data_IF_110604896078
#
_entry.id   IF_110604896078
#
_cell.length_a   1.000
_cell.length_b   1.000
_cell.length_c   1.000
_cell.angle_alpha   90.00
_cell.angle_beta   90.00
_cell.angle_gamma   90.00
#
_symmetry.space_group_name_H-M   'P 1'
#
loop_
_entity.id
_entity.type
_entity.pdbx_description
1 polymer ?
#
# COMPACT_ATOMS: atom_id res chain seq x y z
N UNK A 1 -2.17 10.56 -10.61
CA UNK A 1 -2.57 9.83 -11.35
C UNK A 1 -1.76 8.12 -11.83
N UNK A 2 -0.77 8.11 -10.87
CA UNK A 2 0.70 7.49 -10.93
C UNK A 2 0.79 6.09 -10.59
N UNK A 3 -0.10 6.08 -9.23
CA UNK A 3 0.28 4.90 -8.08
C UNK A 3 -0.33 4.04 -8.16
N UNK A 4 -1.91 3.38 -9.09
CA UNK A 4 -1.79 1.88 -9.05
C UNK A 4 -1.24 1.07 -10.58
N UNK A 5 -0.29 1.57 -10.70
CA UNK A 5 0.83 0.71 -11.56
C UNK A 5 1.49 0.11 -10.68
N UNK A 6 1.94 0.33 -9.69
CA UNK A 6 3.05 -0.14 -8.80
C UNK A 6 2.30 -1.56 -8.19
N UNK A 7 1.17 -1.56 -8.23
CA UNK A 7 0.47 -3.04 -7.22
C UNK A 7 0.24 -4.32 -8.26
N UNK A 8 0.41 -3.41 -9.41
CA UNK A 8 0.24 -4.43 -10.92
C UNK A 8 0.99 -4.81 -11.26
N UNK A 9 2.13 -4.14 -11.35
CA UNK A 9 3.76 -4.55 -11.54
C UNK A 9 4.43 -5.41 -10.23
N UNK A 10 3.72 -5.35 -9.16
CA UNK A 10 4.35 -5.91 -7.85
C UNK A 10 3.71 -7.43 -8.14
N UNK A 11 2.47 -7.54 -8.60
CA UNK A 11 1.71 -8.89 -8.76
C UNK A 11 1.62 -9.19 -10.14
N UNK A 12 2.24 -9.29 -10.95
CA UNK A 12 2.77 -9.91 -12.10
C UNK A 12 4.22 -10.18 -11.89
N UNK A 13 4.87 -9.54 -11.72
CA UNK A 13 6.28 -9.70 -11.67
C UNK A 13 6.58 -11.29 -10.39
N UNK A 14 5.39 -11.00 -9.00
CA UNK A 14 4.98 -11.97 -8.06
C UNK A 14 5.15 -13.50 -9.00
N UNK A 15 3.85 -13.39 -9.48
CA UNK A 15 3.24 -14.80 -10.63
C UNK A 15 4.19 -14.88 -11.50
N UNK A 16 4.78 -14.26 -12.24
CA UNK A 16 6.09 -14.60 -12.90
C UNK A 16 7.00 -15.49 -12.81
N UNK A 17 7.37 -14.95 -11.57
CA UNK A 17 8.88 -15.28 -10.42
C UNK A 17 7.90 -16.70 -9.87
N UNK A 18 6.73 -17.03 -9.53
CA UNK A 18 6.52 -18.28 -8.84
C UNK A 18 6.27 -19.25 -10.00
N UNK A 19 5.91 -19.18 -11.14
CA UNK A 19 5.54 -20.06 -12.01
C UNK A 19 7.19 -20.35 -12.80
N UNK A 20 7.93 -19.62 -12.80
CA UNK A 20 9.34 -19.46 -13.08
C UNK A 20 10.23 -20.26 -11.94
N UNK A 21 9.96 -20.46 -10.96
CA UNK A 21 10.65 -21.49 -9.60
C UNK A 21 9.70 -22.83 -9.43
N UNK A 22 8.80 -22.73 -9.94
CA UNK A 22 8.09 -24.12 -10.34
C UNK A 22 7.13 -24.44 -9.19
N UNK A 23 6.97 -22.74 -8.31
CA UNK A 23 6.04 -23.14 -7.33
C UNK A 23 4.17 -22.51 -7.59
N UNK A 24 4.38 -22.15 -8.70
CA UNK A 24 2.93 -22.20 -9.29
C UNK A 24 2.50 -22.94 -10.74
N UNK A 25 1.73 -22.85 -11.37
CA UNK A 25 1.53 -23.84 -12.22
C UNK A 25 0.64 -22.22 -12.98
N UNK A 26 1.21 -22.30 -14.41
CA UNK A 26 0.23 -20.99 -15.40
C UNK A 26 -1.24 -21.40 -15.67
N UNK A 27 -1.92 -20.17 -15.34
CA UNK A 27 -3.34 -20.82 -15.26
C UNK A 27 -3.86 -19.51 -14.57
N UNK A 28 -5.31 -19.16 -14.30
CA UNK A 28 -5.89 -18.42 -13.55
C UNK A 28 -6.97 -19.66 -12.12
N UNK A 29 -6.63 -18.84 -11.55
CA UNK A 29 -7.29 -19.71 -10.62
C UNK A 29 -8.93 -19.42 -10.18
N UNK A 30 -9.76 -18.81 -10.60
CA UNK A 30 -10.98 -18.41 -10.85
C UNK A 30 -11.38 -17.90 -12.79
N UNK A 31 -12.84 -17.97 -12.68
CA UNK A 31 -13.06 -17.96 -13.99
C UNK A 31 -13.42 -16.43 -14.19
N UNK A 32 -12.60 -16.28 -15.70
CA UNK A 32 -12.98 -14.78 -16.10
C UNK A 32 -14.31 -14.29 -16.15
N UNK A 33 -15.39 -14.96 -16.24
CA UNK A 33 -17.00 -14.69 -15.84
C UNK A 33 -16.93 -14.30 -14.51
N UNK A 34 -16.36 -14.87 -13.38
CA UNK A 34 -16.45 -14.40 -11.77
C UNK A 34 -15.83 -12.81 -11.58
N UNK A 35 -15.36 -12.52 -12.55
CA UNK A 35 -14.08 -11.66 -12.67
C UNK A 35 -14.95 -9.84 -12.12
N UNK A 36 -16.15 -9.52 -12.63
CA UNK A 36 -16.88 -8.32 -12.28
C UNK A 36 -17.54 -8.67 -11.48
N UNK A 37 -18.06 -9.78 -10.81
CA UNK A 37 -18.21 -10.06 -9.28
C UNK A 37 -17.64 -9.87 -8.09
N UNK A 38 -16.03 -10.52 -8.58
CA UNK A 38 -14.91 -10.18 -7.84
C UNK A 38 -14.59 -8.77 -7.17
N UNK A 39 -14.43 -8.20 -8.62
CA UNK A 39 -13.53 -6.68 -8.67
C UNK A 39 -14.73 -5.70 -8.02
N UNK A 40 -16.36 -6.67 -7.96
CA UNK A 40 -17.04 -5.29 -7.33
C UNK A 40 -17.07 -5.83 -6.06
N UNK A 41 -16.87 -7.00 -5.46
CA UNK A 41 -16.82 -7.47 -4.07
C UNK A 41 -15.78 -6.68 -3.68
N UNK A 42 -14.56 -7.09 -4.17
CA UNK A 42 -12.82 -6.52 -3.45
C UNK A 42 -13.12 -4.74 -3.53
N UNK A 43 -13.62 -4.16 -4.17
CA UNK A 43 -13.95 -2.64 -4.33
C UNK A 43 -14.48 -2.51 -3.06
N UNK A 44 -15.67 -2.95 -2.84
CA UNK A 44 -16.81 -2.75 -1.98
C UNK A 44 -16.23 -3.13 -0.62
N UNK A 45 -15.71 -4.22 -0.12
CA UNK A 45 -14.57 -3.83 0.76
C UNK A 45 -13.58 -3.94 1.28
N UNK A 46 -12.84 -3.34 0.34
CA UNK A 46 -11.71 -2.64 0.26
C UNK A 46 -12.18 -0.54 0.92
N UNK A 47 -13.53 -0.83 0.12
CA UNK A 47 -13.95 1.36 0.64
C UNK A 47 -14.25 0.84 1.93
N UNK A 48 -15.21 -0.05 2.36
CA UNK A 48 -15.51 -0.04 4.03
C UNK A 48 -14.42 -0.37 5.16
N UNK A 49 -13.44 -1.22 4.61
CA UNK A 49 -11.97 -0.46 5.42
C UNK A 49 -11.01 0.70 5.46
N UNK A 50 -11.18 0.83 4.13
CA UNK A 50 -10.23 2.19 4.09
C UNK A 50 -11.20 3.44 4.91
N UNK A 51 -12.84 3.75 4.66
CA UNK A 51 -12.57 4.66 5.39
C UNK A 51 -12.73 4.60 6.90
N UNK A 52 -12.41 3.24 7.45
CA UNK A 52 -12.36 2.97 9.04
C UNK A 52 -10.75 3.55 9.26
N UNK A 53 -9.63 2.91 8.15
CA UNK A 53 -8.30 2.50 8.43
C UNK A 53 -7.92 4.18 8.00
N UNK A 54 -8.47 4.35 7.06
CA UNK A 54 -7.57 5.79 6.04
C UNK A 54 -8.52 6.97 6.65
N UNK A 55 -9.51 6.82 6.42
CA UNK A 55 -10.26 8.21 6.58
C UNK A 55 -10.72 8.47 8.00
N UNK A 56 -10.42 7.58 8.82
CA UNK A 56 -10.53 8.32 10.15
C UNK A 56 -8.89 7.76 11.01
N UNK A 57 -8.12 6.92 10.83
CA UNK A 57 -7.59 6.46 12.13
C UNK A 57 -5.91 6.85 11.11
N UNK A 58 -5.25 6.83 9.71
CA UNK A 58 -4.46 7.71 9.32
C UNK A 58 -4.01 8.69 9.31
N UNK A 59 -4.91 9.63 9.70
CA UNK A 59 -4.66 11.35 9.89
C UNK A 59 -3.98 11.83 10.86
N UNK A 60 -4.75 11.32 12.06
CA UNK A 60 -4.79 11.99 13.53
C UNK A 60 -2.91 11.18 13.70
N UNK A 61 -2.61 10.04 13.85
CA UNK A 61 -2.00 9.16 14.15
C UNK A 61 -0.63 9.70 13.17
N UNK A 62 -0.80 9.67 11.67
CA UNK A 62 0.44 10.76 10.99
C UNK A 62 0.79 12.06 11.17
N UNK A 63 0.00 12.47 11.92
CA UNK A 63 0.41 14.42 12.27
C UNK A 63 1.15 14.10 13.79
N UNK A 64 0.76 12.72 14.47
CA UNK A 64 1.58 12.57 16.17
C UNK A 64 2.87 11.80 15.48
N UNK A 65 3.35 10.80 14.61
CA UNK A 65 4.27 9.88 14.55
C UNK A 65 4.51 10.05 12.76
N UNK A 66 4.10 10.71 12.06
CA UNK A 66 4.74 10.73 11.05
C UNK A 66 3.96 9.50 9.97
N UNK A 67 4.13 9.16 9.06
CA UNK A 67 3.80 8.19 7.58
C UNK A 67 4.53 7.07 7.67
N UNK A 68 5.57 6.81 8.19
CA UNK A 68 6.32 5.73 8.57
C UNK A 68 5.92 5.23 9.39
N UNK A 69 6.10 5.79 10.59
CA UNK A 69 5.50 5.00 11.81
C UNK A 69 4.16 4.87 12.26
N UNK A 70 3.16 5.73 11.22
CA UNK A 70 1.85 5.55 11.31
C UNK A 70 1.28 4.11 10.65
N UNK A 71 2.11 3.84 9.36
CA UNK A 71 1.62 2.81 8.65
C UNK A 71 2.43 1.58 8.90
N UNK A 72 3.24 1.47 9.16
CA UNK A 72 3.73 -0.07 10.62
C UNK A 72 2.91 0.11 11.53
N UNK A 73 2.44 1.15 12.60
CA UNK A 73 1.02 0.84 13.78
C UNK A 73 0.32 0.13 13.12
N UNK A 74 -0.42 0.94 11.91
CA UNK A 74 -1.62 0.44 11.11
C UNK A 74 -1.29 -0.91 10.49
N UNK A 75 -0.48 -0.94 10.29
CA UNK A 75 0.20 -2.43 9.59
C UNK A 75 -0.03 -3.59 10.15
N UNK A 76 0.64 -3.85 11.66
CA UNK A 76 0.51 -4.40 12.36
C UNK A 76 -0.98 -4.68 13.15
N UNK A 77 -1.39 -3.55 13.27
CA UNK A 77 -2.93 -3.91 13.76
C UNK A 77 -3.59 -4.79 13.11
N UNK A 78 -3.77 -4.36 11.74
CA UNK A 78 -4.29 -4.61 10.83
C UNK A 78 -3.99 -5.92 10.22
N UNK A 79 -2.76 -6.84 10.59
CA UNK A 79 -2.09 -7.73 10.19
C UNK A 79 -2.93 -8.82 11.12
N UNK A 80 -2.85 -8.21 12.91
CA UNK A 80 -3.40 -8.80 13.66
C UNK A 80 -4.83 -8.99 13.83
N UNK A 81 -5.83 -7.90 12.95
CA UNK A 81 -6.83 -8.34 12.95
C UNK A 81 -7.17 -9.20 11.97
N UNK A 82 -6.57 -9.93 10.66
CA UNK A 82 -6.52 -10.62 10.18
C UNK A 82 -6.18 -12.20 10.85
N UNK A 83 -5.40 -12.59 11.66
CA UNK A 83 -4.66 -13.38 12.14
C UNK A 83 -5.87 -14.66 12.59
N UNK A 84 -6.72 -14.38 13.17
CA UNK A 84 -7.69 -14.98 13.92
C UNK A 84 -8.21 -15.50 12.72
N UNK A 85 -8.99 -15.76 11.59
CA UNK A 85 -9.58 -15.47 10.53
C UNK A 85 -8.85 -16.48 9.15
N UNK A 86 -7.26 -16.29 9.30
CA UNK A 86 -6.37 -16.72 8.87
C UNK A 86 -5.91 -18.42 9.12
N UNK A 87 -5.50 -18.24 10.32
CA UNK A 87 -5.18 -18.90 11.60
C UNK A 87 -7.03 -20.20 11.36
N UNK A 88 -8.00 -19.90 11.43
CA UNK A 88 -9.62 -20.80 11.12
C UNK A 88 -9.19 -21.27 9.74
N UNK A 89 -8.63 -20.64 8.92
CA UNK A 89 -8.64 -20.95 7.25
C UNK A 89 -7.59 -22.20 7.36
N UNK A 90 -7.10 -22.36 8.23
CA UNK A 90 -6.09 -23.66 8.20
C UNK A 90 -4.32 -23.73 7.69
N UNK A 91 -4.12 -21.86 7.75
CA UNK A 91 -2.73 -21.09 6.87
C UNK A 91 -1.73 -22.17 7.78
N UNK A 92 -0.55 -23.02 7.28
CA UNK A 92 0.42 -22.47 8.31
C UNK A 92 1.48 -21.74 8.79
N UNK A 93 1.85 -21.81 9.95
CA UNK A 93 2.50 -20.45 10.62
C UNK A 93 3.66 -20.09 9.58
N UNK A 94 4.32 -20.62 8.96
CA UNK A 94 5.30 -20.23 8.43
C UNK A 94 4.81 -19.03 6.57
N UNK A 95 3.26 -19.80 6.14
CA UNK A 95 2.49 -18.95 5.40
C UNK A 95 1.66 -17.25 6.07
N UNK A 96 1.42 -17.66 7.50
CA UNK A 96 1.12 -16.15 7.85
C UNK A 96 1.92 -15.72 8.19
N UNK A 97 3.32 -15.64 8.10
CA UNK A 97 4.84 -15.32 8.45
C UNK A 97 4.87 -13.57 7.18
N UNK A 98 4.69 -14.83 6.22
CA UNK A 98 5.25 -14.30 5.09
C UNK A 98 3.70 -13.27 4.51
N UNK A 99 2.80 -13.87 4.98
CA UNK A 99 1.52 -12.61 4.54
C UNK A 99 1.72 -11.48 5.64
N UNK A 100 1.88 -12.08 7.23
CA UNK A 100 1.86 -10.74 7.51
C UNK A 100 3.51 -9.77 7.40
N UNK A 101 4.16 -9.86 6.88
CA UNK A 101 5.26 -9.20 6.19
C UNK A 101 4.31 -8.23 5.40
N UNK A 102 3.80 -9.10 4.06
CA UNK A 102 3.13 -8.73 3.41
C UNK A 102 2.20 -7.25 3.49
N UNK A 103 1.47 -7.56 4.64
CA UNK A 103 0.29 -7.00 4.88
C UNK A 103 0.45 -5.92 5.31
N UNK A 104 1.57 -5.39 6.22
CA UNK A 104 2.49 -4.37 6.63
C UNK A 104 2.99 -3.27 5.47
N UNK A 105 3.52 -4.16 4.99
CA UNK A 105 4.29 -3.68 3.82
C UNK A 105 3.47 -2.88 2.76
N UNK A 106 2.15 -3.39 2.47
CA UNK A 106 0.97 -3.04 1.86
C UNK A 106 0.08 -1.80 2.77
N UNK A 107 0.29 -1.83 4.05
CA UNK A 107 -0.31 -0.91 4.88
C UNK A 107 0.85 0.82 4.92
N UNK A 108 2.32 0.49 4.33
CA UNK A 108 3.40 1.40 4.29
C UNK A 108 2.54 2.14 3.18
N UNK A 109 2.34 1.28 1.72
CA UNK A 109 2.19 2.00 0.37
C UNK A 109 0.70 2.34 0.26
N UNK A 110 -0.15 2.16 1.23
CA UNK A 110 -1.80 2.75 1.29
C UNK A 110 -1.28 4.07 1.74
N UNK A 111 -0.48 4.29 3.25
CA UNK A 111 -0.66 5.47 3.84
C UNK A 111 0.54 6.21 3.52
N UNK A 112 1.14 6.01 2.39
CA UNK A 112 1.93 6.81 1.94
C UNK A 112 0.97 7.63 0.21
N UNK A 113 0.65 6.47 0.10
CA UNK A 113 -0.75 7.25 -0.95
C UNK A 113 -1.66 7.76 -0.93
N UNK A 114 -2.36 7.95 0.46
CA UNK A 114 -3.28 8.42 1.17
C UNK A 114 -2.12 10.20 1.11
N UNK A 115 -1.16 9.83 1.72
CA UNK A 115 -0.47 11.15 2.17
C UNK A 115 -0.26 11.97 0.57
N UNK A 116 0.10 11.14 -0.22
CA UNK A 116 0.77 12.06 -1.42
C UNK A 116 -0.29 12.54 -2.26
N UNK A 117 -1.45 11.67 -2.01
CA UNK A 117 -3.05 12.64 -3.20
C UNK A 117 -3.67 12.75 -2.49
N UNK A 118 -3.80 12.77 -0.51
CA UNK A 118 -4.65 13.80 0.25
C UNK A 118 -6.05 12.74 -0.13
N UNK A 119 -6.03 12.05 -0.46
CA UNK A 119 -7.95 11.34 -1.08
C UNK A 119 -7.59 9.66 -0.71
N UNK A 120 -9.14 8.83 -0.48
CA UNK A 120 -9.58 7.82 -0.14
C UNK A 120 -9.45 7.09 -1.49
N UNK A 121 -9.70 7.48 -2.63
CA UNK A 121 -9.95 6.87 -4.32
C UNK A 121 -8.40 5.92 -4.19
N UNK A 122 -7.20 6.86 -3.98
CA UNK A 122 -5.83 5.85 -4.53
C UNK A 122 -5.93 4.67 -3.30
N UNK A 123 -5.72 4.69 -1.94
CA UNK A 123 -5.97 4.02 -0.97
C UNK A 123 -7.19 3.01 -1.64
N UNK A 124 -8.42 2.83 -1.44
CA UNK A 124 -9.02 2.15 -1.87
C UNK A 124 -8.60 1.07 -2.98
N UNK A 125 -8.22 1.75 -4.32
CA UNK A 125 -7.94 1.03 -5.28
C UNK A 125 -7.30 0.27 -5.22
N UNK A 126 -6.01 0.54 -4.20
CA UNK A 126 -4.70 0.01 -3.97
C UNK A 126 -5.02 -1.64 -3.34
N UNK A 127 -5.95 -1.00 -2.11
CA UNK A 127 -6.72 -2.35 -1.71
C UNK A 127 -7.04 -3.24 -2.31
N UNK A 128 -8.24 -2.69 -2.98
CA UNK A 128 -8.78 -3.46 -3.46
C UNK A 128 -8.32 -4.39 -4.66
N UNK A 129 -7.47 -3.61 -5.17
CA UNK A 129 -6.10 -4.55 -6.21
C UNK A 129 -5.37 -5.59 -5.23
N UNK A 130 -5.19 -5.00 -4.16
CA UNK A 130 -4.28 -6.37 -3.42
C UNK A 130 -5.19 -7.31 -3.27
N UNK A 131 -6.38 -6.96 -2.83
CA UNK A 131 -7.58 -8.51 -2.75
C UNK A 131 -7.17 -8.95 -3.85
N UNK A 132 -7.43 -8.44 -5.00
CA UNK A 132 -7.88 -9.48 -6.41
C UNK A 132 -6.37 -9.87 -6.56
N UNK A 133 -5.46 -9.28 -6.57
CA UNK A 133 -3.71 -10.35 -6.40
C UNK A 133 -3.78 -11.58 -6.03
N UNK A 134 -4.02 -11.36 -4.45
CA UNK A 134 -4.28 -12.65 -3.67
C UNK A 134 -5.29 -13.68 -4.39
N UNK A 135 -6.55 -12.90 -5.02
CA UNK A 135 -7.58 -14.32 -5.32
C UNK A 135 -7.01 -14.57 -6.32
N UNK A 136 -6.33 -13.78 -7.68
CA UNK A 136 -5.72 -14.18 -8.66
C UNK A 136 -4.30 -15.22 -9.01
N UNK A 137 -3.57 -14.76 -7.57
CA UNK A 137 -2.47 -15.75 -7.75
C UNK A 137 -2.46 -17.24 -7.79
N UNK A 138 -2.23 -17.83 -8.66
CA UNK A 138 -2.07 -19.67 -8.55
C UNK A 138 -1.88 -20.04 -7.84
N UNK A 139 -2.25 -20.86 -6.85
CA UNK A 139 -1.24 -21.83 -5.77
C UNK A 139 -1.37 -20.86 -4.41
N UNK A 140 -1.92 -19.79 -4.18
CA UNK A 140 -1.32 -18.90 -3.16
C UNK A 140 -1.23 -19.33 -1.57
N UNK A 141 -1.75 -20.38 -1.93
CA UNK A 141 -1.87 -20.91 -0.59
C UNK A 141 -0.15 -21.65 -0.06
N UNK A 142 0.70 -22.00 -0.93
CA UNK A 142 1.66 -22.44 -1.12
C UNK A 142 2.46 -21.18 0.17
N UNK A 143 3.30 -21.71 0.80
CA UNK A 143 4.11 -21.04 1.97
C UNK A 143 4.86 -20.46 1.41
N UNK A 144 5.46 -20.27 0.50
CA UNK A 144 6.36 -19.80 -0.54
C UNK A 144 5.70 -17.93 -0.99
N UNK A 145 4.62 -18.27 -1.60
CA UNK A 145 4.29 -17.01 -2.27
C UNK A 145 3.50 -16.15 -1.52
N UNK A 146 3.09 -16.39 -0.09
CA UNK A 146 2.88 -14.85 0.65
C UNK A 146 4.55 -14.33 0.68
N UNK A 147 5.25 -14.89 0.72
CA UNK A 147 6.47 -14.22 0.94
C UNK A 147 7.29 -13.79 -0.27
N UNK A 148 6.84 -13.97 -1.02
CA UNK A 148 7.18 -13.48 -2.47
C UNK A 148 6.53 -12.22 -2.82
N UNK A 149 4.78 -12.36 -2.51
CA UNK A 149 4.29 -11.46 -2.45
C UNK A 149 4.78 -10.39 -1.83
N UNK A 150 5.36 -10.69 -0.26
CA UNK A 150 5.26 -9.83 0.77
C UNK A 150 6.88 -9.02 0.20
N UNK A 151 7.94 -9.55 0.24
CA UNK A 151 9.15 -8.62 -0.26
C UNK A 151 9.02 -8.48 -1.56
N UNK A 152 8.11 -8.13 -2.67
CA UNK A 152 7.70 -7.56 -3.45
C UNK A 152 7.26 -6.18 -3.13
N UNK A 153 6.54 -7.04 -2.48
CA UNK A 153 5.54 -5.45 -1.81
C UNK A 153 6.41 -4.63 -0.87
N UNK A 154 7.33 -4.75 -0.14
CA UNK A 154 8.07 -4.30 0.47
C UNK A 154 9.03 -3.27 -0.01
N UNK A 155 9.48 -3.67 -1.14
CA UNK A 155 10.45 -3.23 -2.09
C UNK A 155 9.93 -2.05 -2.63
N UNK A 156 8.70 -2.81 -3.36
CA UNK A 156 7.73 -1.31 -3.63
C UNK A 156 6.84 -0.48 -2.72
N UNK A 157 6.54 -0.70 -1.70
CA UNK A 157 5.95 0.57 -0.66
C UNK A 157 7.27 1.28 -0.27
N UNK A 158 8.71 0.49 0.09
CA UNK A 158 9.80 1.47 0.37
C UNK A 158 10.20 2.59 -0.62
N UNK A 159 10.09 1.93 -2.36
CA UNK A 159 10.44 2.50 -3.04
C UNK A 159 9.34 4.02 -3.52
N UNK A 160 8.53 3.73 -3.11
CA UNK A 160 7.20 4.56 -3.26
C UNK A 160 7.39 5.89 -1.91
N UNK A 161 7.97 5.08 -0.88
CA UNK A 161 7.39 5.87 0.09
C UNK A 161 9.22 7.09 -0.04
N UNK A 162 10.14 6.63 0.03
CA UNK A 162 11.24 7.33 -0.52
C UNK A 162 11.06 8.31 -2.00
N UNK A 163 10.34 7.73 -3.15
CA UNK A 163 9.96 8.90 -3.92
C UNK A 163 8.79 10.20 -3.15
N UNK A 164 7.80 9.73 -2.45
CA UNK A 164 7.24 10.65 -1.82
C UNK A 164 8.14 11.39 -0.93
N UNK A 165 8.96 11.02 -0.15
CA UNK A 165 9.59 11.89 0.73
C UNK A 165 10.73 12.87 -0.32
N UNK A 166 11.23 12.83 -1.57
CA UNK A 166 12.28 13.44 -2.38
C UNK A 166 10.84 14.42 -2.74
N UNK A 167 9.73 14.25 -3.23
CA UNK A 167 8.77 15.63 -3.60
C UNK A 167 8.37 16.27 -2.62
N UNK A 168 8.20 16.13 -1.31
CA UNK A 168 8.20 16.88 -0.25
C UNK A 168 9.50 17.83 0.38
N UNK A 169 10.09 17.56 -0.28
CA UNK A 169 12.00 18.02 0.20
C UNK A 169 12.69 18.44 -0.65
N UNK A 170 12.84 19.22 -2.39
CA UNK A 170 13.73 19.86 -2.98
C UNK A 170 13.04 21.43 -2.39
N UNK A 171 13.49 22.22 -1.65
CA UNK A 171 13.60 23.64 -1.81
C UNK A 171 14.46 24.34 -1.04
N UNK A 172 15.52 23.51 -1.14
CA UNK A 172 17.16 24.20 -0.55
C UNK A 172 17.45 25.41 -1.22
N UNK A 173 16.99 26.36 -1.34
CA UNK A 173 17.67 27.81 -0.64
C UNK A 173 18.77 28.54 -1.79
N UNK A 174 18.34 30.01 -1.81
CA UNK A 174 19.09 30.67 -2.34
C UNK A 174 17.71 31.92 -3.14
N UNK A 175 18.12 33.05 -2.29
CA UNK A 175 18.43 34.29 -1.22
C UNK A 175 17.68 35.21 -0.58
N UNK A 176 17.20 35.09 -0.08
CA UNK A 176 16.11 36.32 0.51
C UNK A 176 17.19 37.18 1.74
N UNK A 177 18.07 38.34 0.26
CA UNK A 177 19.01 39.05 0.51
C UNK A 177 18.36 40.55 0.76
N UNK A 178 18.12 41.12 1.73
CA UNK A 178 17.32 42.15 2.69
C UNK A 178 17.27 43.55 1.33
N UNK A 179 16.00 43.54 1.12
CA UNK A 179 15.50 44.96 0.84
C UNK A 179 15.23 45.64 1.85
N UNK A 180 16.18 46.41 2.44
CA UNK A 180 16.02 47.28 3.75
C UNK A 180 15.05 48.94 2.95
N UNK A 181 13.84 48.50 4.24
CA UNK A 181 13.00 49.71 4.44
C UNK A 181 13.37 51.14 4.04
N UNK A 182 13.79 51.77 3.09
CA UNK A 182 14.34 53.13 3.48
C UNK A 182 12.88 54.39 3.39
N UNK A 183 12.28 54.53 4.76
CA UNK A 183 11.10 55.39 4.72
C UNK A 183 11.70 56.71 3.97
N UNK A 184 10.74 57.27 3.47
CA UNK A 184 11.21 58.74 3.73
C UNK A 184 9.75 59.66 3.30
N UNK A 185 9.17 59.99 4.43
CA UNK A 185 7.66 60.83 4.26
C UNK A 185 8.34 62.28 3.60
N UNK A 186 7.01 62.52 2.87
CA UNK A 186 6.59 63.59 2.88
C UNK A 186 4.80 63.67 2.90
N UNK A 187 4.72 64.24 3.71
CA UNK A 187 3.67 65.88 3.37
C UNK A 187 3.91 66.57 2.68
N UNK A 188 2.69 66.81 1.98
CA UNK A 188 2.05 68.12 2.11
C UNK A 188 1.08 68.07 0.50
#
# INVERSE_FOLDING_TARGET
>A
MFTTPAVTAVTVAAVALACAAGVAAPGLPTSLTAAPALVTFTLIAAACEELGWTGYATDPLRRRYGTLATALLLGIVWAAWHLPALIQAGHPPVWLAGWCVGTVAARLLIVTLHTTTGGLTAPILAHAQLNLCVAYTPGYDHPALPWICGLLTTAAAITAHLAAGRDTGIGTGATASGRIDSGTTHRE
#
